data_IF_035550989346
#
_entry.id   IF_035550989346
#
_cell.length_a   1.000
_cell.length_b   1.000
_cell.length_c   1.000
_cell.angle_alpha   90.00
_cell.angle_beta   90.00
_cell.angle_gamma   90.00
#
_symmetry.space_group_name_H-M   'P 1'
#
loop_
_entity.id
_entity.type
_entity.pdbx_description
1 polymer ?
#
# COMPACT_ATOMS: atom_id res chain seq x y z
N UNK A 1 -12.97 25.09 -6.27
CA UNK A 1 -12.77 23.93 -7.11
C UNK A 1 -11.18 24.08 -6.77
N UNK A 2 -10.67 22.81 -5.94
CA UNK A 2 -9.32 22.73 -5.27
C UNK A 2 -8.54 21.35 -6.19
N UNK A 3 -7.57 22.09 -6.97
CA UNK A 3 -6.99 21.30 -7.79
C UNK A 3 -6.11 20.07 -6.84
N UNK A 4 -6.36 18.63 -7.71
CA UNK A 4 -5.61 18.13 -6.78
C UNK A 4 -4.08 18.09 -6.87
N UNK A 5 -4.00 18.84 -5.53
CA UNK A 5 -2.13 19.20 -5.06
C UNK A 5 -1.54 18.39 -5.39
N UNK A 6 -0.49 18.39 -5.62
CA UNK A 6 0.97 17.51 -5.53
C UNK A 6 0.92 16.22 -4.61
N UNK A 7 0.13 17.23 -3.36
CA UNK A 7 -0.01 16.01 -2.20
C UNK A 7 -1.03 15.65 -1.60
N UNK A 8 -1.81 14.91 -2.80
CA UNK A 8 -2.76 14.02 -3.23
C UNK A 8 -2.34 12.87 -3.72
N UNK A 9 -0.87 13.35 -4.76
CA UNK A 9 -0.65 11.51 -5.65
C UNK A 9 0.41 11.25 -4.77
N UNK A 10 0.66 11.60 -3.65
CA UNK A 10 1.55 10.44 -2.36
C UNK A 10 1.15 10.56 -1.30
N UNK A 11 0.70 9.03 -0.74
CA UNK A 11 0.16 9.08 0.76
C UNK A 11 1.11 8.86 1.50
N UNK A 12 1.83 9.23 2.46
CA UNK A 12 2.67 8.87 3.94
C UNK A 12 2.32 7.78 4.54
N UNK A 13 2.93 7.02 5.08
CA UNK A 13 3.22 6.21 5.99
C UNK A 13 2.16 6.13 6.77
N UNK A 14 1.53 7.21 7.44
CA UNK A 14 0.86 7.06 8.67
C UNK A 14 -0.37 7.42 8.11
N UNK A 15 -0.74 8.07 6.77
CA UNK A 15 -2.41 7.93 6.33
C UNK A 15 -2.52 6.51 5.42
N UNK A 16 -1.31 5.59 5.04
CA UNK A 16 -1.86 4.22 4.71
C UNK A 16 -1.87 3.67 6.12
N UNK A 17 -1.22 3.71 6.72
CA UNK A 17 -1.52 3.06 8.43
C UNK A 17 -2.77 3.33 8.48
N UNK A 18 -3.80 4.74 8.68
CA UNK A 18 -4.64 4.87 9.18
C UNK A 18 -6.05 4.03 8.32
N UNK A 19 -5.56 4.16 7.49
CA UNK A 19 -6.77 3.70 6.08
C UNK A 19 -6.85 2.44 6.14
N UNK A 20 -5.72 1.62 6.05
CA UNK A 20 -5.37 -0.29 6.37
C UNK A 20 -5.79 -0.45 8.25
N UNK A 21 -5.67 0.55 8.55
CA UNK A 21 -6.24 0.41 10.19
C UNK A 21 -5.09 -0.45 10.65
N UNK A 22 -3.83 0.04 10.44
CA UNK A 22 -3.08 -0.92 10.95
C UNK A 22 -2.03 0.51 12.07
N UNK A 23 -1.21 -0.62 12.66
CA UNK A 23 -0.04 0.02 13.29
C UNK A 23 0.81 0.97 11.98
N UNK A 24 1.70 2.14 12.02
CA UNK A 24 2.74 2.63 11.13
C UNK A 24 4.01 1.76 10.90
N UNK A 25 4.25 1.06 11.66
CA UNK A 25 5.38 0.23 11.99
C UNK A 25 5.23 -1.40 10.95
N UNK A 26 3.89 -1.55 11.32
CA UNK A 26 3.21 -2.88 10.21
C UNK A 26 3.89 -2.53 8.45
N UNK A 27 3.47 -0.96 8.45
CA UNK A 27 3.30 -0.44 6.85
C UNK A 27 4.94 -0.09 6.58
N UNK A 28 5.93 0.12 7.77
CA UNK A 28 6.97 0.20 7.39
C UNK A 28 7.63 -1.11 7.01
N UNK A 29 7.49 -2.01 7.55
CA UNK A 29 8.47 -3.50 7.16
C UNK A 29 7.31 -4.00 5.78
N UNK A 30 6.17 -3.21 5.25
CA UNK A 30 5.77 -4.29 4.06
C UNK A 30 6.44 -2.80 2.84
N UNK A 31 6.93 -2.30 3.27
CA UNK A 31 7.55 -0.82 2.05
C UNK A 31 8.58 -1.88 1.48
N UNK A 32 8.41 -1.48 -0.24
CA UNK A 32 9.13 -2.18 -1.08
C UNK A 32 9.43 -0.91 -2.07
N UNK A 33 10.71 -1.03 -2.51
CA UNK A 33 10.49 -0.05 -3.35
C UNK A 33 9.64 -0.17 -4.59
N UNK A 34 9.77 0.80 -5.71
CA UNK A 34 8.70 0.26 -6.87
C UNK A 34 9.16 -0.59 -7.46
N UNK A 35 10.60 -0.97 -7.80
CA UNK A 35 11.24 -1.92 -8.56
C UNK A 35 11.18 -3.04 -7.44
N UNK A 36 10.69 -2.93 -6.45
CA UNK A 36 10.91 -4.48 -5.62
C UNK A 36 10.27 -5.62 -6.19
N UNK A 37 10.56 -6.78 -6.80
CA UNK A 37 9.94 -7.75 -7.03
C UNK A 37 9.27 -8.54 -6.82
N UNK A 38 8.76 -8.09 -5.50
CA UNK A 38 7.88 -9.17 -4.30
C UNK A 38 6.64 -8.21 -4.31
N UNK A 39 5.91 -8.85 -5.32
CA UNK A 39 4.26 -7.89 -5.30
C UNK A 39 3.40 -7.93 -3.96
N UNK A 40 4.10 -8.71 -3.06
CA UNK A 40 3.02 -8.51 -1.57
C UNK A 40 3.43 -7.16 -0.76
N UNK A 41 4.56 -6.71 -1.40
CA UNK A 41 4.88 -5.13 -0.73
C UNK A 41 4.06 -4.10 -1.12
N UNK A 42 3.62 -3.41 -0.71
CA UNK A 42 2.97 -2.16 -0.57
C UNK A 42 4.15 -0.83 -1.49
N UNK A 43 4.04 -0.73 -2.68
CA UNK A 43 5.16 0.09 -3.25
C UNK A 43 5.24 1.41 -2.85
N UNK A 44 6.64 1.50 -2.49
CA UNK A 44 6.59 3.24 -2.24
C UNK A 44 8.19 3.63 -3.13
N UNK A 45 8.29 4.90 -3.10
CA UNK A 45 9.19 5.80 -3.43
C UNK A 45 10.17 6.07 -2.32
N UNK A 46 11.57 6.03 -2.09
CA UNK A 46 12.47 6.71 -1.08
C UNK A 46 12.94 8.21 -1.19
N UNK A 47 12.08 9.32 -0.22
CA UNK A 47 12.56 10.68 -0.80
C UNK A 47 13.21 11.40 0.18
N UNK A 48 14.65 11.21 0.18
CA UNK A 48 15.52 11.52 1.95
C UNK A 48 15.27 10.40 2.29
N UNK A 49 14.98 10.33 3.99
CA UNK A 49 14.43 9.80 4.68
C UNK A 49 13.32 9.64 4.54
N UNK A 50 12.15 9.40 3.87
CA UNK A 50 10.56 9.37 4.04
C UNK A 50 10.55 8.58 2.59
N UNK A 51 9.27 7.38 3.17
CA UNK A 51 8.97 7.14 1.93
C UNK A 51 7.44 7.72 1.65
N UNK A 52 7.60 7.65 0.34
CA UNK A 52 6.38 8.29 -0.21
C UNK A 52 5.70 6.79 -1.09
N UNK A 53 4.13 6.94 -0.86
CA UNK A 53 3.66 5.92 -1.44
C UNK A 53 2.48 6.83 -2.40
N UNK A 54 2.75 6.03 -3.75
CA UNK A 54 1.96 6.60 -4.88
C UNK A 54 0.47 6.11 -4.72
N UNK A 55 -0.62 6.73 -4.92
CA UNK A 55 -1.81 6.79 -4.31
C UNK A 55 -2.39 5.46 -5.35
N UNK A 56 -2.41 5.72 -6.96
CA UNK A 56 -2.88 5.26 -7.51
C UNK A 56 -2.38 3.80 -7.76
N UNK A 57 -1.17 3.81 -7.60
CA UNK A 57 -0.38 1.89 -7.44
C UNK A 57 -0.64 2.24 -5.81
N UNK A 58 -0.90 2.08 -4.83
CA UNK A 58 -1.37 2.12 -3.80
C UNK A 58 -3.07 1.01 -3.79
N UNK A 59 -3.48 1.81 -4.43
CA UNK A 59 -5.19 1.42 -4.63
C UNK A 59 -4.76 0.28 -5.71
N UNK A 60 -4.46 0.18 -6.93
CA UNK A 60 -4.39 -0.84 -7.47
C UNK A 60 -3.50 -2.33 -6.97
N UNK A 61 -2.50 -1.65 -5.75
CA UNK A 61 -2.10 -2.66 -5.27
C UNK A 61 -3.09 -3.54 -4.35
N UNK A 62 -3.96 -2.51 -3.82
CA UNK A 62 -5.26 -2.74 -2.70
C UNK A 62 -5.95 -3.81 -3.16
N UNK A 63 -6.16 -3.42 -4.35
CA UNK A 63 -7.30 -4.10 -5.33
C UNK A 63 -6.96 -5.49 -5.43
N UNK A 64 -5.63 -5.77 -6.08
CA UNK A 64 -5.20 -6.94 -6.45
C UNK A 64 -4.78 -7.76 -4.99
N UNK A 65 -4.31 -7.44 -3.74
CA UNK A 65 -4.23 -7.91 -2.52
C UNK A 65 -5.63 -8.59 -1.90
N UNK A 66 -6.91 -7.48 -2.01
CA UNK A 66 -8.30 -8.05 -1.78
C UNK A 66 -8.59 -9.37 -2.26
N UNK A 67 -7.93 -9.52 -3.70
CA UNK A 67 -8.23 -10.40 -4.64
C UNK A 67 -7.80 -11.60 -4.01
N UNK A 68 -6.59 -11.80 -3.58
CA UNK A 68 -5.84 -12.79 -3.30
C UNK A 68 -6.26 -12.87 -2.00
N UNK A 69 -6.75 -12.34 -0.89
CA UNK A 69 -6.88 -12.30 0.50
C UNK A 69 -8.25 -13.42 0.15
N UNK A 70 -9.48 -12.82 -0.90
CA UNK A 70 -10.69 -13.52 -0.81
C UNK A 70 -10.23 -15.24 -1.75
N UNK A 71 -9.46 -15.01 -2.25
CA UNK A 71 -8.97 -16.44 -3.19
C UNK A 71 -8.35 -17.17 -1.67
N UNK A 72 -7.35 -17.16 -0.93
CA UNK A 72 -6.91 -17.78 0.07
C UNK A 72 -8.27 -17.64 1.07
N UNK A 73 -8.59 -16.84 1.62
CA UNK A 73 -9.99 -17.16 2.53
C UNK A 73 -11.17 -18.32 2.37
N UNK A 74 -11.17 -17.84 0.74
CA UNK A 74 -12.06 -19.25 0.21
C UNK A 74 -11.23 -20.80 0.13
N UNK A 75 -9.66 -20.71 -0.08
CA UNK A 75 -9.50 -22.14 0.54
C UNK A 75 -9.34 -22.53 2.18
N UNK A 76 -9.77 -21.99 2.85
CA UNK A 76 -9.70 -22.38 4.00
C UNK A 76 -10.53 -22.61 4.65
N UNK A 77 -12.06 -22.59 3.74
CA UNK A 77 -13.11 -22.82 4.02
C UNK A 77 -13.48 -24.56 3.57
N UNK A 78 -12.38 -25.48 3.25
CA UNK A 78 -12.74 -26.46 2.35
C UNK A 78 -12.25 -27.56 3.50
N UNK A 79 -11.60 -27.49 4.32
CA UNK A 79 -11.43 -28.43 5.57
C UNK A 79 -12.29 -28.66 6.55
#
# INVERSE_FOLDING_TARGET
MASPSADDEYLTTDEVAARLRVHPTTILRRLGAMDDPDPTRIPAVRVGRVWRIPRREFEEWLARSSQAARQLGRQRRLF
#
